data_IF_189708558188
#
_entry.id   IF_189708558188
#
_cell.length_a   1.000
_cell.length_b   1.000
_cell.length_c   1.000
_cell.angle_alpha   90.00
_cell.angle_beta   90.00
_cell.angle_gamma   90.00
#
_symmetry.space_group_name_H-M   'P 1'
#
loop_
_entity.id
_entity.type
_entity.pdbx_description
1 polymer ?
#
# COMPACT_ATOMS: atom_id res chain seq x y z
N UNK A 1 64.83 -34.55 16.31
CA UNK A 1 64.48 -33.78 17.62
C UNK A 1 64.13 -32.51 17.43
N UNK A 2 63.37 -32.38 16.82
CA UNK A 2 62.56 -30.55 16.85
C UNK A 2 61.50 -30.39 16.75
N UNK A 3 60.91 -30.07 18.03
CA UNK A 3 59.71 -29.23 18.65
C UNK A 3 59.01 -27.92 17.75
N UNK A 4 57.77 -28.86 17.55
CA UNK A 4 56.69 -27.10 17.07
C UNK A 4 55.83 -26.25 17.96
N UNK A 5 56.66 -25.29 17.46
CA UNK A 5 56.10 -23.65 18.57
C UNK A 5 54.59 -23.64 17.91
N UNK A 6 53.56 -23.63 19.17
CA UNK A 6 52.57 -23.53 19.22
C UNK A 6 52.30 -22.11 19.44
N UNK A 7 51.71 -20.99 17.83
CA UNK A 7 51.37 -19.96 18.51
C UNK A 7 50.04 -20.17 18.32
N UNK A 8 49.39 -20.21 19.88
CA UNK A 8 47.99 -19.91 20.04
C UNK A 8 47.54 -18.19 20.60
N UNK A 9 47.37 -18.01 19.21
CA UNK A 9 46.91 -16.49 19.64
C UNK A 9 45.45 -16.02 19.79
N UNK A 10 45.21 -15.95 21.22
CA UNK A 10 44.14 -15.51 21.19
C UNK A 10 43.49 -14.30 21.11
N UNK A 11 42.91 -14.25 20.10
CA UNK A 11 41.85 -12.84 19.40
C UNK A 11 40.75 -12.81 20.63
N UNK A 12 41.14 -11.91 21.58
CA UNK A 12 40.40 -10.79 22.30
C UNK A 12 39.19 -10.39 21.56
N UNK A 13 37.76 -10.80 21.02
CA UNK A 13 37.05 -9.77 20.48
C UNK A 13 36.83 -8.79 21.63
N UNK A 14 37.37 -7.37 21.26
CA UNK A 14 36.82 -6.18 21.64
C UNK A 14 35.20 -6.23 22.06
N UNK A 15 34.68 -5.75 23.08
CA UNK A 15 33.09 -5.75 23.08
C UNK A 15 32.48 -4.66 22.50
N UNK A 16 33.22 -3.61 22.23
CA UNK A 16 33.34 -2.21 21.32
C UNK A 16 32.66 -2.70 20.13
N UNK A 17 32.86 -3.74 19.31
CA UNK A 17 33.08 -4.29 18.24
C UNK A 17 30.92 -4.59 17.98
N UNK A 18 30.94 -5.13 18.91
CA UNK A 18 29.54 -5.88 18.69
C UNK A 18 28.67 -4.66 18.86
N UNK A 19 28.68 -3.75 19.80
CA UNK A 19 27.51 -3.53 20.58
C UNK A 19 27.21 -1.57 18.71
N UNK A 20 28.17 -1.12 17.88
CA UNK A 20 28.50 -0.49 16.81
C UNK A 20 27.77 -1.28 15.67
N UNK A 21 27.62 -2.23 15.51
CA UNK A 21 27.01 -3.43 14.64
C UNK A 21 25.64 -3.34 15.32
N UNK A 22 25.16 -3.70 16.72
CA UNK A 22 24.10 -3.99 16.73
C UNK A 22 23.15 -2.44 16.89
N UNK A 23 23.82 -1.12 16.98
CA UNK A 23 23.12 -0.29 16.61
C UNK A 23 22.99 0.04 15.14
N UNK A 24 23.82 -0.32 14.09
CA UNK A 24 23.28 0.22 12.46
C UNK A 24 22.72 -1.16 11.99
N UNK A 25 22.31 -2.04 12.70
CA UNK A 25 21.49 -3.08 12.38
C UNK A 25 20.07 -2.52 12.66
N UNK A 26 20.24 -2.16 14.18
CA UNK A 26 18.51 -1.27 14.19
C UNK A 26 18.26 0.07 13.24
N UNK A 27 19.20 1.00 12.86
CA UNK A 27 18.43 1.84 12.03
C UNK A 27 18.61 1.60 10.61
N UNK A 28 19.18 0.62 10.08
CA UNK A 28 18.84 0.08 8.92
C UNK A 28 17.30 -0.24 8.81
N UNK A 29 16.93 -0.99 9.85
CA UNK A 29 15.75 -2.04 9.83
C UNK A 29 14.50 -1.23 10.63
N UNK A 30 14.68 -0.22 11.05
CA UNK A 30 14.05 1.01 11.08
C UNK A 30 13.58 2.21 9.47
N UNK A 31 15.25 2.34 9.04
CA UNK A 31 14.96 2.64 7.85
C UNK A 31 14.04 2.46 6.64
N UNK A 32 14.46 1.12 6.57
CA UNK A 32 13.45 -0.02 5.87
C UNK A 32 12.10 0.18 6.32
N UNK A 33 11.46 0.33 7.70
CA UNK A 33 10.02 0.11 8.06
C UNK A 33 9.53 1.34 7.69
N UNK A 34 10.06 2.21 7.59
CA UNK A 34 9.36 3.35 7.49
C UNK A 34 9.45 3.60 5.99
N UNK A 35 10.27 3.50 4.87
CA UNK A 35 10.12 3.32 3.44
C UNK A 35 9.00 2.58 3.15
N UNK A 36 8.87 1.67 3.35
CA UNK A 36 8.09 0.40 2.80
C UNK A 36 6.46 1.38 3.27
N UNK A 37 6.29 1.75 4.61
CA UNK A 37 4.97 2.03 5.15
C UNK A 37 4.49 3.81 4.46
N UNK A 38 5.73 4.25 4.41
CA UNK A 38 5.34 5.84 3.83
C UNK A 38 5.06 5.99 2.37
N UNK A 39 6.13 5.20 1.54
CA UNK A 39 5.55 4.74 0.12
C UNK A 39 4.90 4.26 -0.26
N UNK A 40 4.23 3.46 0.21
CA UNK A 40 2.62 2.75 0.53
C UNK A 40 1.67 3.43 0.53
N UNK A 41 1.99 4.21 1.87
CA UNK A 41 0.56 5.22 2.08
C UNK A 41 0.87 6.45 1.53
N UNK A 42 1.52 6.87 0.78
CA UNK A 42 2.07 8.18 0.11
C UNK A 42 1.27 7.43 -1.50
N UNK A 43 1.69 6.98 -1.92
CA UNK A 43 0.68 5.95 -3.64
C UNK A 43 -0.46 5.80 -3.38
N UNK A 44 -0.35 4.83 -2.48
CA UNK A 44 -2.38 4.59 -1.95
C UNK A 44 -3.04 6.12 -2.47
N UNK A 45 -2.77 6.67 -1.29
CA UNK A 45 -3.43 7.83 -0.81
C UNK A 45 -3.50 8.70 -2.11
N UNK A 46 -2.56 9.17 -3.05
CA UNK A 46 -2.53 9.92 -4.14
C UNK A 46 -3.42 9.13 -5.42
N UNK A 47 -3.05 7.75 -5.64
CA UNK A 47 -3.68 7.08 -6.42
C UNK A 47 -5.38 6.86 -6.03
N UNK A 48 -5.57 7.30 -4.65
CA UNK A 48 -7.24 6.69 -4.70
C UNK A 48 -7.61 8.25 -4.63
N UNK A 49 -7.41 9.41 -4.94
CA UNK A 49 -8.45 10.61 -4.85
C UNK A 49 -9.04 10.75 -5.87
N UNK A 50 -10.10 10.57 -6.08
CA UNK A 50 -10.87 10.68 -7.20
C UNK A 50 -10.97 9.10 -8.18
N UNK A 51 -11.31 8.17 -7.58
CA UNK A 51 -10.90 6.81 -7.77
C UNK A 51 -12.50 6.27 -7.50
N UNK A 52 -12.60 5.30 -7.94
CA UNK A 52 -14.08 4.88 -7.93
C UNK A 52 -14.32 4.91 -6.71
N UNK A 53 -13.56 4.05 -5.63
CA UNK A 53 -14.20 3.89 -4.43
C UNK A 53 -14.17 5.06 -3.15
N UNK A 54 -13.45 6.24 -3.73
CA UNK A 54 -14.05 7.53 -2.94
C UNK A 54 -15.16 7.87 -3.45
N UNK A 55 -15.70 7.71 -4.75
CA UNK A 55 -17.07 8.36 -5.19
C UNK A 55 -18.04 7.48 -4.49
N UNK A 56 -18.04 5.79 -4.63
CA UNK A 56 -18.63 4.82 -3.77
C UNK A 56 -18.64 5.47 -1.93
N UNK A 57 -17.76 5.66 -1.74
CA UNK A 57 -17.79 6.45 -0.21
C UNK A 57 -18.49 7.49 -0.11
N UNK A 58 -18.23 8.84 -0.91
CA UNK A 58 -19.64 9.75 -0.99
C UNK A 58 -20.88 9.30 -1.00
N UNK A 59 -21.02 8.25 -2.45
CA UNK A 59 -22.79 7.73 -2.61
C UNK A 59 -22.81 7.26 -1.46
N UNK A 60 -22.61 6.62 -0.82
CA UNK A 60 -23.00 5.76 0.26
C UNK A 60 -23.17 6.37 1.32
N UNK A 61 -22.30 7.81 1.82
CA UNK A 61 -22.61 8.95 2.61
C UNK A 61 -23.63 9.84 2.51
N UNK A 62 -23.61 9.79 1.60
CA UNK A 62 -25.10 10.77 0.70
C UNK A 62 -26.41 9.89 1.42
N UNK A 63 -26.50 8.16 1.01
CA UNK A 63 -27.35 7.57 1.15
C UNK A 63 -27.69 7.38 2.69
N UNK A 64 -27.03 7.10 3.11
CA UNK A 64 -27.04 6.41 4.52
C UNK A 64 -26.58 8.10 5.52
N UNK A 65 -25.90 8.61 5.06
CA UNK A 65 -25.85 9.76 6.71
C UNK A 65 -25.02 9.14 7.81
N UNK A 66 -24.64 7.88 7.53
CA UNK A 66 -24.50 7.08 9.27
C UNK A 66 -21.99 7.35 8.83
N UNK A 67 -21.96 7.94 8.96
CA UNK A 67 -20.55 7.78 8.50
C UNK A 67 -19.92 6.73 9.40
N UNK A 68 -20.01 5.96 10.80
CA UNK A 68 -19.51 5.27 11.40
C UNK A 68 -19.32 3.92 10.99
N UNK A 69 -20.47 3.11 10.56
CA UNK A 69 -20.17 1.58 9.97
C UNK A 69 -19.97 1.97 8.71
N UNK A 70 -20.21 2.93 7.84
CA UNK A 70 -19.46 3.35 6.47
C UNK A 70 -17.86 3.05 6.35
N UNK A 71 -17.13 3.95 7.46
CA UNK A 71 -15.83 4.00 7.74
C UNK A 71 -15.35 2.68 7.99
N UNK A 72 -15.93 1.94 9.39
CA UNK A 72 -15.78 0.51 9.58
C UNK A 72 -15.98 -0.36 8.65
N UNK A 73 -16.63 -0.33 7.84
CA UNK A 73 -17.04 -1.57 6.82
C UNK A 73 -15.87 -0.70 5.49
N UNK A 74 -15.24 0.32 5.36
CA UNK A 74 -14.52 0.25 4.58
C UNK A 74 -12.78 0.29 4.88
N UNK A 75 -12.90 0.07 6.32
CA UNK A 75 -11.39 -0.38 7.01
C UNK A 75 -11.36 -2.13 6.80
N UNK A 76 -12.46 -2.54 6.73
CA UNK A 76 -12.07 -4.09 6.99
C UNK A 76 -11.95 -4.12 5.87
N UNK A 77 -13.05 -3.90 4.49
CA UNK A 77 -12.61 -4.01 3.27
C UNK A 77 -11.56 -4.44 2.98
N UNK A 78 -10.60 -3.19 2.98
CA UNK A 78 -9.10 -2.47 2.43
C UNK A 78 -8.43 -3.38 2.96
N UNK A 79 -8.34 -3.70 4.83
CA UNK A 79 -7.47 -4.61 5.07
C UNK A 79 -7.65 -6.21 4.99
N UNK A 80 -8.92 -6.36 4.59
CA UNK A 80 -8.60 -7.73 3.87
C UNK A 80 -8.60 -7.97 2.47
N UNK A 81 -8.52 -7.25 1.71
CA UNK A 81 -7.90 -6.78 -0.20
C UNK A 81 -6.19 -6.58 -0.03
N UNK A 82 -5.89 -5.48 1.04
CA UNK A 82 -4.73 -5.37 0.69
C UNK A 82 -3.77 -6.60 1.40
N UNK A 83 -4.84 -7.32 2.35
CA UNK A 83 -3.81 -8.25 3.71
C UNK A 83 -3.64 -9.42 2.29
N UNK A 84 -4.93 -9.30 1.46
CA UNK A 84 -4.74 -10.79 0.16
C UNK A 84 -3.45 -10.39 -0.73
N UNK A 85 -3.63 -8.90 -1.08
CA UNK A 85 -2.79 -8.87 -2.07
C UNK A 85 -1.19 -8.61 -1.60
N UNK A 86 -1.18 -8.38 -0.41
CA UNK A 86 0.02 -8.52 -0.02
C UNK A 86 0.73 -10.11 0.12
N UNK A 87 -0.20 -10.91 1.10
CA UNK A 87 0.08 -11.76 0.93
C UNK A 87 0.89 -12.51 -0.52
N UNK A 88 -0.37 -12.52 -1.19
CA UNK A 88 -0.19 -12.98 -2.64
C UNK A 88 1.09 -12.16 -3.24
N UNK A 89 1.58 -11.03 -3.10
CA UNK A 89 2.82 -10.21 -3.39
C UNK A 89 4.06 -10.93 -2.88
N UNK A 90 4.06 -10.83 -1.60
CA UNK A 90 5.29 -11.91 -0.68
C UNK A 90 5.88 -13.48 -1.16
N UNK A 91 4.63 -14.07 -1.20
CA UNK A 91 4.61 -15.51 -1.81
C UNK A 91 5.25 -15.51 -3.19
N UNK A 92 4.70 -14.75 -4.34
CA UNK A 92 5.70 -14.56 -5.17
C UNK A 92 6.83 -13.94 -5.49
N UNK A 93 7.12 -13.02 -4.99
CA UNK A 93 8.23 -12.33 -4.82
C UNK A 93 9.41 -13.37 -4.05
N UNK A 94 8.81 -14.76 -3.45
CA UNK A 94 9.65 -15.85 -2.48
C UNK A 94 10.36 -16.19 -3.71
N UNK A 95 9.29 -16.51 -5.06
CA UNK A 95 10.01 -17.22 -6.26
C UNK A 95 10.34 -16.24 -7.27
N UNK A 96 10.03 -15.12 -7.34
CA UNK A 96 10.91 -14.43 -7.71
C UNK A 96 12.45 -13.51 -7.72
N UNK A 97 13.21 -14.35 -7.78
CA UNK A 97 14.98 -14.37 -7.57
C UNK A 97 15.32 -14.13 -8.79
N UNK A 98 16.45 -12.89 -8.34
CA UNK A 98 16.83 -12.58 -9.38
C UNK A 98 17.12 -11.45 -10.46
N UNK A 99 18.22 -11.00 -11.07
CA UNK A 99 18.08 -9.42 -11.81
C UNK A 99 16.71 -8.98 -12.36
N UNK A 100 16.35 -9.97 -13.01
CA UNK A 100 15.22 -10.01 -13.71
C UNK A 100 13.58 -8.99 -12.86
N UNK A 101 13.71 -9.54 -11.67
CA UNK A 101 12.32 -9.30 -10.96
C UNK A 101 12.42 -7.42 -10.65
N UNK A 102 13.57 -6.94 -10.55
CA UNK A 102 13.68 -5.68 -11.08
C UNK A 102 13.12 -4.98 -12.02
N UNK A 103 13.38 -5.55 -13.20
CA UNK A 103 12.36 -5.20 -14.51
C UNK A 103 11.13 -5.37 -14.30
N UNK A 104 10.68 -6.89 -14.02
CA UNK A 104 9.08 -6.81 -13.65
C UNK A 104 8.37 -5.54 -12.83
N UNK A 105 9.44 -5.31 -11.61
CA UNK A 105 8.42 -4.62 -10.72
C UNK A 105 8.23 -3.30 -11.49
N UNK A 106 10.01 -2.97 -11.86
CA UNK A 106 9.83 -1.84 -12.15
C UNK A 106 8.79 -1.66 -13.48
N UNK A 107 8.58 -2.26 -14.52
CA UNK A 107 7.44 -2.15 -15.27
C UNK A 107 6.56 -1.90 -14.92
N UNK A 108 5.96 -2.62 -13.99
CA UNK A 108 4.60 -2.39 -13.68
C UNK A 108 4.18 -0.95 -13.02
N UNK A 109 5.19 -0.63 -12.37
CA UNK A 109 5.01 0.57 -11.56
C UNK A 109 4.99 1.83 -12.74
N UNK A 110 5.67 1.40 -14.10
CA UNK A 110 5.44 2.19 -15.27
C UNK A 110 4.14 2.11 -15.75
N UNK A 111 3.39 1.19 -15.96
CA UNK A 111 1.74 0.43 -16.42
C UNK A 111 1.37 0.98 -15.57
N UNK A 112 1.21 1.26 -14.00
CA UNK A 112 0.55 2.09 -13.39
C UNK A 112 0.59 3.31 -13.48
N UNK A 113 1.37 3.65 -14.05
CA UNK A 113 1.29 5.05 -14.11
C UNK A 113 0.74 5.65 -15.17
N UNK A 114 0.71 4.79 -16.53
CA UNK A 114 0.13 5.40 -17.42
C UNK A 114 -1.90 4.76 -17.05
N UNK A 115 -1.97 3.16 -16.24
CA UNK A 115 -3.18 2.94 -15.83
C UNK A 115 -3.94 4.13 -14.82
N UNK A 116 -3.30 5.05 -13.82
CA UNK A 116 -3.64 6.26 -13.26
C UNK A 116 -4.68 7.40 -14.13
N UNK A 117 -3.67 7.53 -15.48
CA UNK A 117 -3.83 8.63 -15.94
C UNK A 117 -5.34 8.43 -16.40
N UNK A 118 -5.54 7.24 -16.70
CA UNK A 118 -7.41 6.56 -17.02
C UNK A 118 -8.51 7.25 -15.84
N UNK A 119 -9.26 7.82 -16.29
CA UNK A 119 -10.27 8.12 -15.53
C UNK A 119 -11.06 6.66 -15.51
N UNK A 120 -11.11 6.42 -13.69
CA UNK A 120 -12.38 4.93 -13.59
C UNK A 120 -13.77 5.67 -13.58
N UNK A 121 -14.75 4.88 -14.37
CA UNK A 121 -16.21 4.50 -13.87
C UNK A 121 -16.60 4.05 -12.90
N UNK A 122 -17.85 4.59 -11.86
CA UNK A 122 -18.71 3.80 -11.48
C UNK A 122 -19.94 3.80 -11.85
N UNK A 123 -20.30 2.22 -12.42
CA UNK A 123 -21.22 2.12 -12.93
C UNK A 123 -22.18 1.85 -12.29
N UNK A 124 -22.05 0.76 -11.01
CA UNK A 124 -23.35 0.74 -10.22
C UNK A 124 -23.33 1.33 -8.60
N UNK A 125 -24.43 1.78 -8.08
CA UNK A 125 -24.56 1.82 -7.28
C UNK A 125 -25.27 0.54 -6.31
N UNK A 126 -24.29 0.38 -4.80
CA UNK A 126 -24.72 -1.07 -4.43
C UNK A 126 -26.56 -0.23 -3.91
N UNK A 127 -27.34 -1.31 -3.01
CA UNK A 127 -28.53 -1.31 -2.91
C UNK A 127 -28.38 -0.29 -1.02
N UNK A 128 -28.89 0.81 -0.80
CA UNK A 128 -29.12 1.36 0.07
C UNK A 128 -30.39 1.39 0.36
N UNK A 129 -30.96 0.38 0.59
CA UNK A 129 -32.28 -0.09 1.32
C UNK A 129 -32.01 -0.13 2.79
N UNK A 130 -30.98 -0.56 3.04
CA UNK A 130 -30.13 -0.34 4.49
C UNK A 130 -30.50 0.30 5.64
N UNK A 131 -30.97 0.13 6.74
CA UNK A 131 -30.98 1.66 7.73
C UNK A 131 -30.06 1.42 8.91
N UNK A 132 -29.84 0.00 9.41
CA UNK A 132 -29.58 -0.70 10.55
C UNK A 132 -27.87 -0.37 10.29
N UNK A 133 -26.94 -0.19 11.89
CA UNK A 133 -25.74 0.31 11.89
C UNK A 133 -25.28 -1.32 11.13
N UNK A 134 -25.72 -2.38 11.72
CA UNK A 134 -25.08 -3.79 10.81
C UNK A 134 -25.07 -3.88 9.79
N UNK A 135 -26.81 -3.16 9.18
CA UNK A 135 -26.76 -3.66 7.18
C UNK A 135 -25.65 -2.58 6.17
N UNK A 136 -25.76 -1.58 6.96
CA UNK A 136 -25.05 -0.25 6.56
C UNK A 136 -23.67 -0.72 6.46
N UNK A 137 -22.70 -1.17 7.52
CA UNK A 137 -21.47 -1.70 7.54
C UNK A 137 -21.13 -3.33 6.66
N UNK A 138 -22.04 -4.09 6.57
CA UNK A 138 -21.83 -5.55 5.80
C UNK A 138 -22.14 -5.11 4.59
N UNK A 139 -22.92 -4.03 3.63
CA UNK A 139 -23.00 -3.90 2.57
C UNK A 139 -21.79 -3.01 2.27
N UNK A 140 -21.79 -2.10 3.14
CA UNK A 140 -20.00 -1.32 2.45
C UNK A 140 -19.10 -2.10 2.42
N UNK A 141 -18.87 -3.01 3.38
CA UNK A 141 -17.83 -4.26 3.61
C UNK A 141 -17.91 -4.92 2.31
N UNK A 142 -19.11 -5.33 1.60
CA UNK A 142 -19.20 -6.16 0.63
C UNK A 142 -18.93 -5.50 -0.89
N UNK A 143 -19.26 -4.07 -0.46
CA UNK A 143 -19.44 -3.34 -1.86
C UNK A 143 -17.71 -2.69 -2.00
N UNK A 144 -16.82 -2.38 -1.08
CA UNK A 144 -15.53 -1.82 -1.46
C UNK A 144 -14.74 -3.05 -1.83
N UNK A 145 -15.10 -4.06 -0.88
CA UNK A 145 -14.65 -5.59 -1.43
C UNK A 145 -14.34 -6.03 -2.52
N UNK A 146 -15.42 -5.95 -3.19
CA UNK A 146 -15.71 -6.45 -4.71
C UNK A 146 -15.52 -5.07 -5.53
N UNK A 147 -15.59 -4.05 -5.22
CA UNK A 147 -14.86 -3.14 -6.33
C UNK A 147 -13.40 -3.03 -5.97
N UNK A 148 -12.76 -2.63 -4.90
CA UNK A 148 -11.14 -3.08 -4.66
C UNK A 148 -10.36 -4.25 -5.44
N UNK A 149 -11.30 -5.98 -5.48
CA UNK A 149 -10.95 -6.78 -5.93
C UNK A 149 -10.44 -6.52 -7.36
N UNK A 150 -8.89 -6.68 -7.68
CA UNK A 150 -8.33 -6.54 -8.82
C UNK A 150 -8.16 -5.05 -9.73
N UNK A 151 -8.26 -4.44 -8.41
CA UNK A 151 -7.56 -2.70 -8.89
C UNK A 151 -6.29 -2.59 -8.74
N UNK A 152 -6.47 -1.19 -9.45
CA UNK A 152 -4.82 -0.64 -9.04
C UNK A 152 -3.80 -0.45 -8.24
N UNK A 153 -4.87 -0.07 -6.92
CA UNK A 153 -3.81 -0.50 -5.77
C UNK A 153 -3.98 -1.24 -4.98
N UNK A 154 -5.06 -2.06 -5.20
CA UNK A 154 -4.50 -3.63 -4.76
C UNK A 154 -3.26 -4.14 -5.54
N UNK A 155 -3.28 -4.46 -6.69
CA UNK A 155 -1.76 -4.64 -7.84
C UNK A 155 -0.50 -3.97 -7.24
N UNK A 156 -0.60 -2.80 -7.20
CA UNK A 156 0.17 -1.79 -6.67
C UNK A 156 0.65 -2.50 -5.06
N UNK A 157 -0.09 -2.41 -4.35
CA UNK A 157 0.24 -3.11 -2.97
C UNK A 157 1.27 -4.88 -2.71
N UNK A 158 0.40 -5.46 -4.04
CA UNK A 158 1.24 -6.83 -3.88
C UNK A 158 2.13 -6.60 -4.80
N UNK A 159 2.65 -5.60 -5.72
CA UNK A 159 4.16 -5.38 -6.34
C UNK A 159 5.02 -4.80 -4.98
N UNK A 160 4.52 -3.97 -4.18
CA UNK A 160 5.12 -3.59 -3.07
C UNK A 160 5.28 -4.08 -1.87
N UNK A 161 4.58 -5.44 -1.65
CA UNK A 161 4.79 -6.43 -0.94
C UNK A 161 5.55 -6.74 -1.25
N UNK A 162 5.93 -7.67 -2.82
CA UNK A 162 6.69 -8.55 -3.18
C UNK A 162 7.88 -7.96 -2.97
N UNK A 163 8.31 -6.33 -3.22
CA UNK A 163 9.61 -5.70 -3.37
C UNK A 163 9.77 -5.28 -1.72
N UNK A 164 9.15 -5.04 -0.93
CA UNK A 164 9.92 -4.92 0.41
C UNK A 164 9.96 -5.47 1.30
N UNK A 165 9.55 -6.93 0.42
CA UNK A 165 9.25 -8.52 1.45
C UNK A 165 8.48 -8.48 3.02
N UNK A 166 7.59 -7.05 3.38
CA UNK A 166 6.98 -6.74 4.51
C UNK A 166 6.05 -7.16 4.76
N UNK A 167 4.96 -7.53 4.41
CA UNK A 167 3.69 -8.16 4.79
C UNK A 167 3.03 -6.77 5.99
N UNK A 168 3.07 -6.71 6.78
CA UNK A 168 2.12 -6.03 7.98
C UNK A 168 2.80 -4.52 7.14
N UNK A 169 4.08 -4.20 7.24
CA UNK A 169 4.62 -2.80 6.80
C UNK A 169 3.36 -2.28 5.68
N UNK A 170 3.41 -2.87 4.62
CA UNK A 170 3.00 -2.14 3.29
C UNK A 170 1.36 -2.43 3.39
N UNK A 171 0.76 -3.55 4.02
CA UNK A 171 -1.10 -3.22 4.86
C UNK A 171 -1.25 -2.07 5.35
N UNK A 172 -0.62 -2.08 6.50
CA UNK A 172 -0.65 -0.76 7.32
C UNK A 172 -0.91 0.65 6.66
N UNK A 173 0.27 0.13 5.95
CA UNK A 173 0.80 2.12 4.82
C UNK A 173 -0.17 2.33 3.96
N UNK A 174 -0.77 0.83 3.18
CA UNK A 174 -1.77 1.12 2.26
C UNK A 174 -2.96 1.22 2.74
N UNK A 175 -3.69 0.49 3.74
CA UNK A 175 -4.51 0.68 4.68
C UNK A 175 -4.33 2.22 5.11
N UNK A 176 -3.90 2.63 5.62
CA UNK A 176 -3.73 4.09 6.24
C UNK A 176 -4.23 4.68 5.09
N UNK A 177 -3.14 4.46 3.70
CA UNK A 177 -3.26 5.56 2.31
C UNK A 177 -4.61 5.13 1.93
N UNK A 178 -5.70 4.38 2.23
CA UNK A 178 -6.85 4.26 1.67
C UNK A 178 -8.28 5.28 2.77
N UNK A 179 -7.79 4.50 4.05
CA UNK A 179 -8.21 5.37 4.61
C UNK A 179 -8.17 7.31 4.74
N UNK A 180 -7.06 8.06 4.32
CA UNK A 180 -7.16 8.89 4.19
C UNK A 180 -7.40 9.81 3.61
N UNK A 181 -8.08 9.42 2.40
CA UNK A 181 -9.11 9.18 1.46
C UNK A 181 -10.52 9.02 1.58
N UNK A 182 -10.45 8.15 1.72
CA UNK A 182 -11.90 7.75 2.20
C UNK A 182 -12.75 8.19 3.48
N UNK A 183 -11.57 8.45 4.34
CA UNK A 183 -12.24 8.80 5.60
C UNK A 183 -12.86 10.41 5.37
N UNK A 184 -12.33 11.42 4.97
CA UNK A 184 -12.47 12.75 4.70
C UNK A 184 -13.84 12.69 3.78
N UNK A 185 -13.62 11.50 2.48
CA UNK A 185 -15.10 11.43 1.19
C UNK A 185 -16.41 11.64 2.27
N UNK A 186 -16.07 10.42 3.14
CA UNK A 186 -17.42 9.92 4.10
C UNK A 186 -17.49 11.28 4.87
N UNK A 187 -16.33 12.06 5.58
CA UNK A 187 -17.48 13.00 5.96
C UNK A 187 -17.59 14.33 5.75
N UNK A 188 -17.58 14.45 4.70
CA UNK A 188 -17.01 15.71 4.01
C UNK A 188 -19.01 15.74 2.87
N UNK A 189 -18.89 14.53 2.74
CA UNK A 189 -19.27 14.31 1.07
C UNK A 189 -19.65 15.07 -0.04
N UNK A 190 -20.88 14.80 -0.65
CA UNK A 190 -20.65 15.23 -2.02
C UNK A 190 -20.22 17.01 -2.01
N UNK A 191 -19.52 17.62 -1.27
CA UNK A 191 -19.15 19.00 -1.17
C UNK A 191 -17.70 19.10 -1.24
N UNK A 192 -17.11 17.81 -0.98
CA UNK A 192 -15.33 17.57 -1.33
C UNK A 192 -15.10 17.02 -2.46
N UNK A 193 -15.91 16.51 -3.42
CA UNK A 193 -16.03 15.94 -4.68
C UNK A 193 -16.12 16.67 -5.47
N UNK A 194 -16.58 17.99 -5.51
CA UNK A 194 -17.10 18.79 -6.27
C UNK A 194 -16.25 19.90 -6.81
N UNK A 195 -14.84 19.91 -5.85
CA UNK A 195 -14.22 20.85 -5.64
C UNK A 195 -12.30 20.04 -6.12
N UNK A 196 -12.58 19.02 -6.10
CA UNK A 196 -11.22 18.49 -6.75
C UNK A 196 -10.58 18.34 -7.91
N UNK A 197 -9.59 19.09 -7.73
CA UNK A 197 -9.05 18.93 -9.66
C UNK A 197 -8.54 17.24 -10.01
N UNK A 198 -8.81 16.88 -10.11
CA UNK A 198 -9.03 15.08 -10.64
C UNK A 198 -8.00 14.74 -11.41
N UNK A 199 -8.04 15.83 -12.74
CA UNK A 199 -6.84 15.78 -13.70
C UNK A 199 -5.08 16.18 -13.00
N UNK A 200 -5.09 16.48 -11.97
CA UNK A 200 -4.36 16.48 -11.56
C UNK A 200 -3.81 15.94 -10.76
N UNK A 201 -4.72 15.16 -9.91
CA UNK A 201 -4.76 14.14 -8.51
C UNK A 201 -3.88 12.95 -9.66
N UNK A 202 -4.80 12.74 -10.49
CA UNK A 202 -4.29 11.77 -11.25
C UNK A 202 -2.58 11.93 -11.76
N UNK A 203 -2.36 12.95 -12.61
CA UNK A 203 -1.18 13.25 -13.20
C UNK A 203 -0.17 13.04 -11.68
N UNK A 204 -0.55 13.93 -10.29
CA UNK A 204 0.49 13.28 -9.11
C UNK A 204 0.69 11.93 -9.19
N UNK A 205 -0.66 11.49 -9.02
CA UNK A 205 -0.32 9.61 -9.00
C UNK A 205 0.62 9.29 -9.79
N UNK A 206 0.27 9.58 -11.21
CA UNK A 206 0.85 9.04 -12.53
C UNK A 206 2.34 9.28 -12.30
N UNK A 207 3.12 10.51 -11.67
CA UNK A 207 4.04 11.22 -11.45
C UNK A 207 4.87 10.22 -10.40
N UNK A 208 4.57 9.55 -9.46
CA UNK A 208 4.41 8.90 -7.99
C UNK A 208 4.56 7.93 -9.02
N UNK A 209 3.78 6.74 -9.48
CA UNK A 209 4.29 5.52 -9.51
C UNK A 209 4.90 5.19 -10.46
N UNK A 210 5.34 6.69 -12.00
CA UNK A 210 6.62 6.56 -12.70
C UNK A 210 8.03 6.66 -11.65
N UNK A 211 7.95 7.83 -11.19
CA UNK A 211 9.47 7.55 -10.06
C UNK A 211 9.76 6.18 -9.35
N UNK A 212 8.60 5.73 -9.06
CA UNK A 212 8.60 4.90 -7.96
C UNK A 212 9.40 3.77 -9.12
N UNK A 213 8.78 3.56 -10.50
CA UNK A 213 9.38 2.75 -11.49
C UNK A 213 10.58 2.48 -11.60
N UNK A 214 11.12 4.10 -12.20
CA UNK A 214 12.41 4.12 -12.79
C UNK A 214 13.28 4.37 -11.63
N UNK A 215 12.93 4.61 -10.40
CA UNK A 215 13.97 4.33 -8.94
C UNK A 215 14.05 2.81 -8.97
N UNK A 216 13.18 1.89 -9.06
CA UNK A 216 13.02 0.51 -9.00
C UNK A 216 14.55 -0.05 -10.32
N UNK A 217 14.33 1.03 -11.31
CA UNK A 217 15.06 -0.05 -12.82
C UNK A 217 16.54 0.73 -12.01
N UNK A 218 16.82 1.64 -11.93
CA UNK A 218 18.30 2.27 -12.03
C UNK A 218 18.79 2.04 -10.81
N UNK A 219 18.23 1.86 -9.05
CA UNK A 219 18.83 1.43 -7.93
C UNK A 219 19.07 0.28 -7.71
N UNK A 220 18.06 -1.22 -8.25
CA UNK A 220 18.09 -2.12 -7.62
C UNK A 220 19.26 -2.80 -8.70
#
# INVERSE_FOLDING_TARGET
MARPLAFAGDFHAEPGCERHRSVRRGSAHEDDFLDAFLISTGLVSIAEIGDKTMLLAIVLSAAWRRPLPILLGILVATLANHAFAALAGTVLGHFMQGDWVRWVVGLAFLGFAVWALIPDRFDEAPDTTEKTFSGVFWTTTAAFFVIEMGDKTQIATAVHAAQFQSLPRVVAGSTLGMMLVNGPAVLLGEAAARRLPLKWIRAAAAAGFAATGVWVLLAG
#
